data_IF_939065429730
#
_entry.id   IF_939065429730
#
_cell.length_a   1.000
_cell.length_b   1.000
_cell.length_c   1.000
_cell.angle_alpha   90.00
_cell.angle_beta   90.00
_cell.angle_gamma   90.00
#
_symmetry.space_group_name_H-M   'P 1'
#
loop_
_entity.id
_entity.type
_entity.pdbx_description
1 polymer ?
#
# COMPACT_ATOMS: atom_id res chain seq x y z
N UNK A 1 28.56 2.60 -3.14
CA UNK A 1 26.78 1.98 -3.36
C UNK A 1 26.11 1.62 -1.87
N UNK A 2 25.12 2.48 -1.56
CA UNK A 2 24.65 2.11 -0.49
C UNK A 2 23.32 1.59 -0.86
N UNK A 3 22.89 0.47 -0.04
CA UNK A 3 21.93 -0.25 0.05
C UNK A 3 20.72 0.21 1.29
N UNK A 4 19.49 0.55 0.87
CA UNK A 4 18.22 0.70 2.15
C UNK A 4 17.65 -0.35 1.93
N UNK A 5 16.68 -0.17 3.19
CA UNK A 5 15.80 -1.71 3.78
C UNK A 5 14.66 -0.81 4.32
N UNK A 6 13.83 -1.02 3.95
CA UNK A 6 12.61 -0.43 4.58
C UNK A 6 11.68 -1.83 4.92
N UNK A 7 10.45 -1.57 6.08
CA UNK A 7 9.45 -2.53 6.39
C UNK A 7 8.20 -1.41 6.51
N UNK A 8 7.39 -2.26 6.05
CA UNK A 8 5.77 -1.65 6.19
C UNK A 8 5.03 -2.70 6.96
N UNK A 9 3.85 -2.31 7.45
CA UNK A 9 2.69 -2.81 7.92
C UNK A 9 1.58 -2.18 7.92
N UNK A 10 0.07 -2.65 7.69
CA UNK A 10 -1.29 -2.40 7.66
C UNK A 10 -1.64 -3.44 7.62
N UNK A 11 -2.89 -3.03 8.25
CA UNK A 11 -3.97 -3.92 9.09
C UNK A 11 -5.29 -3.12 9.00
N UNK A 12 -6.33 -3.79 8.61
CA UNK A 12 -7.71 -3.19 8.22
C UNK A 12 -8.85 -4.18 9.02
N UNK A 13 -10.01 -3.61 9.87
CA UNK A 13 -10.71 -4.73 10.04
C UNK A 13 -11.76 -4.86 8.59
N UNK A 14 -12.61 -5.58 8.93
CA UNK A 14 -13.10 -6.49 7.82
C UNK A 14 -14.36 -6.54 8.12
N UNK A 15 -15.57 -6.37 7.06
CA UNK A 15 -17.18 -6.52 7.35
C UNK A 15 -17.42 -7.53 6.58
N UNK A 16 -18.78 -7.39 6.48
CA UNK A 16 -19.76 -8.64 5.37
C UNK A 16 -19.99 -7.55 4.48
N UNK A 17 -19.56 -8.04 3.27
CA UNK A 17 -19.61 -7.13 1.85
C UNK A 17 -19.62 -8.32 0.76
N UNK A 18 -19.00 -7.51 -0.50
CA UNK A 18 -19.01 -8.34 -1.31
C UNK A 18 -17.56 -8.45 -2.46
N UNK A 19 -16.73 -8.18 -1.54
CA UNK A 19 -15.12 -8.22 -2.12
C UNK A 19 -14.28 -6.71 -1.64
N UNK A 20 -13.04 -6.99 -2.00
CA UNK A 20 -12.10 -6.51 -1.37
C UNK A 20 -10.70 -5.88 -2.39
N UNK A 21 -9.79 -5.22 -2.56
CA UNK A 21 -8.96 -4.92 -3.82
C UNK A 21 -7.69 -5.10 -2.68
N UNK A 22 -7.33 -6.17 -3.15
CA UNK A 22 -5.69 -6.76 -2.67
C UNK A 22 -4.58 -6.48 -3.83
N UNK A 23 -3.55 -5.78 -3.52
CA UNK A 23 -2.34 -5.68 -4.61
C UNK A 23 -2.89 -4.91 -5.70
N UNK A 24 -3.69 -3.81 -6.10
CA UNK A 24 -4.37 -3.72 -7.23
C UNK A 24 -5.38 -4.66 -7.68
N UNK A 25 -6.21 -5.73 -7.10
CA UNK A 25 -6.52 -6.58 -8.10
C UNK A 25 -7.58 -6.67 -7.18
N UNK A 26 -8.99 -6.70 -7.42
CA UNK A 26 -10.25 -6.68 -7.28
C UNK A 26 -10.64 -8.23 -6.40
N UNK A 27 -11.18 -8.95 -5.62
CA UNK A 27 -11.56 -10.41 -5.44
C UNK A 27 -12.91 -10.45 -4.56
N UNK A 28 -13.07 -10.96 -5.29
CA UNK A 28 -14.59 -11.16 -4.87
C UNK A 28 -15.10 -12.28 -3.75
N UNK A 29 -15.70 -12.14 -2.56
CA UNK A 29 -15.74 -13.11 -1.48
C UNK A 29 -16.69 -11.78 -0.18
N UNK A 30 -16.90 -12.89 0.54
CA UNK A 30 -18.29 -12.63 1.42
C UNK A 30 -18.49 -10.97 2.28
N UNK A 31 -16.23 -10.96 2.55
CA UNK A 31 -16.15 -9.58 2.97
C UNK A 31 -15.41 -8.62 2.43
N UNK A 32 -15.94 -7.03 3.09
CA UNK A 32 -15.36 -6.31 2.17
C UNK A 32 -13.93 -5.55 3.84
N UNK A 33 -13.83 -4.74 2.91
CA UNK A 33 -11.94 -3.91 3.91
C UNK A 33 -13.31 -2.37 4.51
N UNK A 34 -12.59 -2.23 5.39
CA UNK A 34 -13.55 -0.97 6.13
C UNK A 34 -12.45 0.14 6.25
N UNK A 35 -12.70 0.79 5.49
CA UNK A 35 -10.97 1.80 4.97
C UNK A 35 -11.70 3.14 4.71
N UNK A 36 -11.17 4.43 4.22
CA UNK A 36 -11.50 5.62 3.86
C UNK A 36 -11.22 5.75 2.07
N UNK A 37 -10.28 5.05 1.96
CA UNK A 37 -9.95 4.55 0.59
C UNK A 37 -10.78 3.08 0.04
N UNK A 38 -9.69 2.69 -0.94
CA UNK A 38 -10.32 1.21 -1.29
C UNK A 38 -9.64 0.39 -0.26
N UNK A 39 -8.98 0.49 0.57
CA UNK A 39 -8.57 -0.75 1.87
C UNK A 39 -7.61 -1.22 1.33
N UNK A 40 -7.13 -0.82 0.48
CA UNK A 40 -5.49 -2.11 -0.43
C UNK A 40 -4.55 -2.55 0.87
N UNK A 41 -4.41 -3.11 1.31
CA UNK A 41 -3.81 -3.12 2.64
C UNK A 41 -2.37 -3.66 1.86
N UNK A 42 -2.00 -4.29 1.10
CA UNK A 42 -0.84 -4.96 0.71
C UNK A 42 -0.36 -3.74 0.15
N UNK A 43 -0.69 -2.75 -1.00
CA UNK A 43 -0.57 -1.41 -1.45
C UNK A 43 0.31 -0.80 -0.48
N UNK A 44 -0.61 -0.07 0.35
CA UNK A 44 -0.14 0.52 1.93
C UNK A 44 0.86 -0.17 2.36
N UNK A 45 1.36 -1.29 2.55
CA UNK A 45 2.29 -1.77 3.44
C UNK A 45 3.45 -1.87 2.25
N UNK A 46 3.27 -1.54 1.46
CA UNK A 46 4.68 -1.25 0.27
C UNK A 46 5.01 -0.43 -0.08
N UNK A 47 3.95 1.00 0.13
CA UNK A 47 3.92 1.90 -0.23
C UNK A 47 4.87 2.28 1.37
N UNK A 48 4.56 1.91 2.74
CA UNK A 48 5.35 2.18 3.64
C UNK A 48 6.65 1.94 3.53
N UNK A 49 6.81 0.48 3.99
CA UNK A 49 8.15 0.12 3.27
C UNK A 49 9.15 1.16 2.44
N UNK A 50 8.72 1.24 0.72
CA UNK A 50 9.72 2.36 0.16
C UNK A 50 9.84 3.43 0.65
N UNK A 51 9.06 3.87 1.05
CA UNK A 51 8.84 5.40 1.61
C UNK A 51 10.10 5.53 2.85
N UNK A 52 9.42 4.18 3.92
CA UNK A 52 10.90 4.37 5.06
C UNK A 52 12.21 4.12 4.11
N UNK A 53 12.11 3.38 3.42
CA UNK A 53 13.64 2.95 2.74
C UNK A 53 14.22 4.41 2.23
N UNK A 54 13.49 5.21 2.02
CA UNK A 54 13.94 6.15 1.02
C UNK A 54 13.69 7.37 2.16
N UNK A 55 13.65 7.22 2.97
CA UNK A 55 13.62 8.03 4.37
C UNK A 55 12.50 9.34 3.56
N UNK A 56 12.06 9.12 3.54
CA UNK A 56 10.09 9.70 2.97
C UNK A 56 9.34 9.78 3.94
N UNK A 57 9.23 8.96 4.97
CA UNK A 57 8.75 8.78 6.01
C UNK A 57 7.34 8.02 6.02
N UNK A 58 5.57 8.41 5.56
CA UNK A 58 5.46 6.94 6.03
C UNK A 58 4.13 7.60 4.76
N UNK A 59 3.03 6.52 3.94
CA UNK A 59 1.68 6.98 3.51
C UNK A 59 1.29 8.74 4.58
N UNK A 60 0.87 8.29 5.40
CA UNK A 60 0.27 9.70 6.08
C UNK A 60 0.61 10.88 6.40
N UNK A 61 2.27 10.57 5.71
CA UNK A 61 2.87 12.10 5.73
C UNK A 61 2.89 12.31 3.65
N UNK A 62 3.26 11.57 3.75
CA UNK A 62 3.66 11.58 1.58
C UNK A 62 2.00 11.58 1.25
N UNK A 63 0.94 10.99 1.65
CA UNK A 63 -0.11 11.56 0.99
C UNK A 63 -1.16 12.19 1.92
N UNK A 64 -0.93 13.39 2.29
CA UNK A 64 -1.92 14.04 3.58
C UNK A 64 -3.02 13.93 3.55
N UNK A 65 -4.38 14.02 4.26
CA UNK A 65 -5.62 13.98 4.10
C UNK A 65 -5.70 15.29 3.44
N UNK A 66 -5.77 15.39 2.24
CA UNK A 66 -6.21 16.77 1.34
C UNK A 66 -6.93 16.55 0.25
N UNK A 67 -7.66 17.38 -0.12
CA UNK A 67 -8.65 17.12 -1.85
C UNK A 67 -7.95 16.77 -2.41
N UNK A 68 -6.83 16.36 -3.09
CA UNK A 68 -5.84 16.30 -3.65
C UNK A 68 -5.33 14.53 -3.59
N UNK A 69 -5.58 13.74 -2.82
CA UNK A 69 -5.03 12.74 -2.41
C UNK A 69 -6.65 11.98 -2.23
N UNK A 70 -7.61 12.41 -2.01
CA UNK A 70 -9.14 12.43 -1.98
C UNK A 70 -9.40 11.35 -2.67
N UNK A 71 -9.79 9.75 -2.05
CA UNK A 71 -9.81 8.92 -2.87
C UNK A 71 -8.82 7.92 -3.61
N UNK A 72 -7.79 8.35 -3.13
CA UNK A 72 -6.71 7.20 -4.18
C UNK A 72 -6.83 6.34 -4.13
N UNK A 73 -6.38 5.55 -5.10
CA UNK A 73 -6.41 4.02 -4.84
C UNK A 73 -4.93 3.42 -4.51
N UNK A 74 -4.58 2.02 -3.89
CA UNK A 74 -3.32 1.74 -3.42
C UNK A 74 -2.68 1.97 -4.55
N UNK A 75 -2.83 1.36 -5.77
CA UNK A 75 -2.40 1.34 -6.71
C UNK A 75 -1.79 2.60 -7.40
N UNK A 76 -2.81 3.93 -7.74
CA UNK A 76 -1.79 5.00 -7.57
C UNK A 76 -1.11 5.34 -6.67
N UNK A 77 -1.07 5.07 -5.59
CA UNK A 77 -0.28 5.68 -4.70
C UNK A 77 1.24 4.86 -4.86
N UNK A 78 0.93 3.65 -5.35
CA UNK A 78 2.65 2.73 -5.45
C UNK A 78 3.02 3.72 -6.87
N UNK A 79 2.60 3.96 -7.58
CA UNK A 79 2.64 4.75 -9.15
C UNK A 79 3.11 6.21 -8.58
N UNK A 80 2.79 6.44 -7.70
CA UNK A 80 3.20 8.18 -7.16
C UNK A 80 4.95 7.31 -6.69
N UNK A 81 5.14 6.78 -5.65
CA UNK A 81 5.85 6.46 -5.18
C UNK A 81 7.04 6.03 -5.70
N UNK A 82 6.76 5.18 -6.57
CA UNK A 82 7.81 4.89 -7.65
C UNK A 82 8.58 5.45 -8.00
N UNK A 83 7.76 7.13 -8.78
CA UNK A 83 7.98 8.10 -9.40
C UNK A 83 9.01 8.81 -8.43
N UNK A 84 9.07 8.85 -7.20
CA UNK A 84 9.93 9.50 -6.37
C UNK A 84 10.54 9.11 -6.33
N UNK A 85 10.87 7.51 -6.07
CA UNK A 85 12.18 7.22 -6.35
C UNK A 85 12.96 7.27 -6.72
N UNK A 86 12.46 7.06 -8.50
CA UNK A 86 13.12 6.93 -9.50
C UNK A 86 13.83 8.36 -9.18
N UNK A 87 12.75 9.42 -9.57
CA UNK A 87 13.83 10.65 -9.44
C UNK A 87 15.00 10.63 -8.44
N UNK A 88 14.59 10.06 -7.53
CA UNK A 88 15.75 10.15 -6.53
C UNK A 88 17.39 9.43 -6.95
N UNK A 89 16.96 8.35 -8.01
CA UNK A 89 18.10 7.55 -8.15
C UNK A 89 17.55 6.33 -7.56
N UNK A 90 16.92 5.59 -7.04
CA UNK A 90 16.73 4.47 -6.20
C UNK A 90 16.38 3.27 -7.50
N UNK A 91 16.57 2.06 -6.88
CA UNK A 91 15.75 1.22 -8.00
C UNK A 91 15.73 -0.17 -6.25
N UNK A 92 14.56 -0.37 -7.10
CA UNK A 92 13.81 -1.48 -5.60
C UNK A 92 14.80 -3.27 -6.40
N UNK A 93 15.34 -3.88 -5.82
CA UNK A 93 15.70 -4.94 -6.23
C UNK A 93 14.92 -6.27 -5.97
N UNK A 94 14.06 -6.21 -4.39
CA UNK A 94 13.37 -7.19 -4.13
C UNK A 94 12.23 -6.95 -2.95
N UNK A 95 11.02 -7.26 -3.26
CA UNK A 95 9.88 -6.90 -1.99
C UNK A 95 9.64 -8.49 -1.72
N UNK A 96 9.59 -8.49 -0.59
CA UNK A 96 8.72 -9.53 0.13
C UNK A 96 7.71 -9.53 0.99
N UNK A 97 6.28 -10.04 0.76
CA UNK A 97 5.47 -9.48 1.39
C UNK A 97 4.48 -10.66 2.16
N UNK A 98 4.14 -10.74 3.20
CA UNK A 98 3.52 -11.43 3.87
C UNK A 98 1.94 -10.94 4.32
N UNK A 99 1.23 -12.10 3.67
CA UNK A 99 -0.46 -11.65 3.41
C UNK A 99 -0.76 -12.39 4.74
N UNK A 100 -1.57 -11.80 5.89
CA UNK A 100 -2.36 -12.85 7.20
C UNK A 100 -3.78 -12.29 7.10
N UNK A 101 -4.55 -13.26 6.56
CA UNK A 101 -5.70 -13.45 6.73
C UNK A 101 -6.51 -15.01 6.42
N UNK A 102 -7.87 -15.17 6.69
CA UNK A 102 -8.49 -16.69 6.89
C UNK A 102 -9.15 -16.12 5.37
N UNK A 103 -10.05 -15.13 5.37
CA UNK A 103 -10.75 -15.08 4.17
C UNK A 103 -10.46 -13.15 3.29
N UNK A 104 -10.26 -13.40 2.21
CA UNK A 104 -10.12 -14.21 1.31
C UNK A 104 -8.85 -15.07 1.15
N UNK A 105 -8.86 -16.46 1.10
CA UNK A 105 -7.79 -17.08 0.57
C UNK A 105 -6.96 -16.74 -0.71
N UNK A 106 -5.79 -16.65 -0.21
CA UNK A 106 -4.73 -16.18 -1.67
C UNK A 106 -3.64 -17.17 -2.02
#
# INVERSE_FOLDING_TARGET
MTIRIGNGFDAHQIKKGDGMILGGVYIACEYSIIAHSDGDIISHSVCDALLGAASLGDIGKFFPNTDEFKNISGAEMIKIVLNELKSKNYEIINIDITYIGEIPKI
#
